data_IF_436225113745
#
_entry.id   IF_436225113745
#
_cell.length_a   1.000
_cell.length_b   1.000
_cell.length_c   1.000
_cell.angle_alpha   90.00
_cell.angle_beta   90.00
_cell.angle_gamma   90.00
#
_symmetry.space_group_name_H-M   'P 1'
#
loop_
_entity.id
_entity.type
_entity.pdbx_description
1 polymer ?
#
# COMPACT_ATOMS: atom_id res chain seq x y z
N UNK A 1 11.12 13.90 -3.77
CA UNK A 1 11.79 15.09 -3.74
C UNK A 1 11.06 16.19 -4.63
N UNK A 2 9.96 17.00 -3.99
CA UNK A 2 10.01 17.91 -5.28
C UNK A 2 10.34 19.48 -4.86
N UNK A 3 10.24 20.32 -6.36
CA UNK A 3 11.09 21.46 -6.38
C UNK A 3 11.35 21.89 -5.10
N UNK A 4 10.00 22.70 -4.09
CA UNK A 4 9.44 23.25 -2.95
C UNK A 4 10.79 22.51 -1.83
N UNK A 5 10.52 21.21 -1.89
CA UNK A 5 11.45 20.51 -0.91
C UNK A 5 13.01 20.57 -1.18
N UNK A 6 13.57 20.90 -2.57
CA UNK A 6 14.84 20.80 -2.56
C UNK A 6 15.06 22.38 -2.53
N UNK A 7 14.28 23.43 -2.77
CA UNK A 7 14.59 24.71 -1.99
C UNK A 7 14.36 25.01 -1.05
N UNK A 8 13.74 24.42 -0.28
CA UNK A 8 13.82 24.24 1.38
C UNK A 8 14.91 23.75 1.60
N UNK A 9 15.11 22.68 1.47
CA UNK A 9 16.57 22.01 2.25
C UNK A 9 17.58 22.65 1.34
N UNK A 10 17.84 22.70 0.28
CA UNK A 10 19.25 24.28 0.44
C UNK A 10 19.50 25.01 0.66
N UNK A 11 17.59 25.98 1.14
CA UNK A 11 18.06 27.16 1.58
C UNK A 11 18.32 26.47 3.21
N UNK A 12 17.78 25.71 3.88
CA UNK A 12 18.06 25.31 5.14
C UNK A 12 19.40 24.72 5.60
N UNK A 13 19.82 23.95 4.45
CA UNK A 13 21.18 23.30 4.86
C UNK A 13 22.43 24.13 4.02
N UNK A 14 22.30 24.55 3.31
CA UNK A 14 23.44 25.16 2.43
C UNK A 14 23.67 26.58 2.80
N UNK A 15 22.22 27.32 3.09
CA UNK A 15 22.02 28.78 3.05
C UNK A 15 22.20 29.41 1.69
N UNK A 16 21.88 28.54 0.34
CA UNK A 16 21.28 29.06 -0.69
C UNK A 16 20.11 29.53 -0.99
N UNK A 17 20.20 30.92 -1.96
CA UNK A 17 19.64 31.82 -1.93
C UNK A 17 17.92 30.72 -2.97
N UNK A 18 17.20 31.05 -2.19
CA UNK A 18 15.86 30.23 -3.38
C UNK A 18 15.27 30.57 -4.71
N UNK A 19 15.91 32.10 -5.28
CA UNK A 19 16.34 32.64 -6.59
C UNK A 19 17.04 31.59 -7.42
N UNK A 20 18.10 31.53 -6.81
CA UNK A 20 19.52 31.18 -7.47
C UNK A 20 19.05 29.67 -7.48
N UNK A 21 18.29 28.78 -6.92
CA UNK A 21 18.04 27.26 -6.88
C UNK A 21 17.02 27.25 -7.65
N UNK A 22 15.95 28.20 -7.81
CA UNK A 22 14.81 28.21 -8.68
C UNK A 22 15.74 28.43 -10.15
N UNK A 23 16.65 29.38 -10.40
CA UNK A 23 17.10 29.44 -11.32
C UNK A 23 17.52 28.45 -11.71
N UNK A 24 18.79 27.65 -10.90
CA UNK A 24 19.24 26.80 -11.31
C UNK A 24 18.33 24.82 -11.87
N UNK A 25 16.80 24.98 -11.07
CA UNK A 25 16.71 24.19 -11.65
C UNK A 25 15.23 24.32 -12.80
N UNK A 26 14.98 25.61 -13.17
CA UNK A 26 14.91 26.17 -14.54
C UNK A 26 15.46 25.86 -15.47
N UNK A 27 16.76 26.34 -15.68
CA UNK A 27 17.60 25.53 -16.52
C UNK A 27 18.12 23.88 -16.47
N UNK A 28 18.04 23.42 -15.76
CA UNK A 28 18.03 22.10 -15.38
C UNK A 28 16.68 21.40 -16.32
N UNK A 29 15.33 21.94 -16.26
CA UNK A 29 14.41 21.30 -16.84
C UNK A 29 14.88 22.23 -18.45
N UNK A 30 14.74 22.97 -18.77
CA UNK A 30 15.26 23.47 -19.80
C UNK A 30 16.02 22.72 -21.17
N UNK A 31 17.20 22.67 -19.84
CA UNK A 31 18.32 21.67 -20.70
C UNK A 31 18.00 20.16 -20.71
N UNK A 32 17.05 18.92 -20.17
CA UNK A 32 16.69 18.20 -19.51
C UNK A 32 15.34 17.68 -19.75
N UNK A 33 14.28 18.50 -20.65
CA UNK A 33 12.65 18.34 -20.76
C UNK A 33 12.68 16.94 -20.56
N UNK A 34 13.34 15.70 -21.27
CA UNK A 34 12.54 14.27 -21.37
C UNK A 34 12.55 13.61 -20.08
N UNK A 35 13.82 13.94 -19.31
CA UNK A 35 13.93 13.44 -17.91
C UNK A 35 12.83 14.06 -16.80
N UNK A 36 12.79 15.13 -17.22
CA UNK A 36 11.72 16.07 -16.44
C UNK A 36 10.44 15.57 -16.38
N UNK A 37 9.74 15.25 -18.11
CA UNK A 37 9.04 15.06 -18.03
C UNK A 37 8.42 13.88 -17.17
N UNK A 38 9.12 12.38 -17.17
CA UNK A 38 9.70 11.67 -16.55
C UNK A 38 9.30 11.78 -15.28
N UNK A 39 10.19 12.52 -14.75
CA UNK A 39 10.06 12.63 -13.05
C UNK A 39 8.81 13.68 -12.69
N UNK A 40 8.20 14.07 -13.59
CA UNK A 40 6.91 14.84 -12.92
C UNK A 40 5.69 13.74 -13.28
N UNK A 41 5.63 12.95 -13.99
CA UNK A 41 5.05 11.63 -14.01
C UNK A 41 5.35 11.17 -12.82
N UNK A 42 6.59 10.63 -11.87
CA UNK A 42 7.00 9.92 -11.09
C UNK A 42 6.65 10.60 -9.77
N UNK A 43 6.68 11.86 -9.76
CA UNK A 43 6.11 12.84 -8.56
C UNK A 43 4.52 12.37 -8.36
N UNK A 44 4.24 12.55 -9.23
CA UNK A 44 2.32 12.44 -9.01
C UNK A 44 1.83 11.25 -9.07
N UNK A 45 2.66 10.21 -9.55
CA UNK A 45 2.30 8.46 -8.80
C UNK A 45 2.74 8.91 -7.65
N UNK A 46 4.16 8.92 -7.05
CA UNK A 46 4.26 8.72 -5.95
C UNK A 46 2.81 9.28 -4.69
N UNK A 47 2.66 10.35 -5.15
CA UNK A 47 1.31 11.25 -4.30
C UNK A 47 0.18 9.88 -4.55
N UNK A 48 0.08 9.82 -5.39
CA UNK A 48 -0.85 8.74 -5.60
C UNK A 48 -0.98 7.44 -4.73
N UNK A 49 0.17 6.73 -5.08
CA UNK A 49 0.22 5.63 -3.95
C UNK A 49 0.52 6.16 -2.30
N UNK A 50 1.05 7.14 -1.99
CA UNK A 50 0.98 7.49 -0.60
C UNK A 50 -0.72 7.59 -0.21
N UNK A 51 -1.65 8.14 -0.81
CA UNK A 51 -2.98 8.41 -0.64
C UNK A 51 -3.27 7.43 -0.45
N UNK A 52 -3.53 6.02 -1.63
CA UNK A 52 -3.81 5.25 -1.81
C UNK A 52 -3.42 4.38 -0.13
N UNK A 53 -2.52 4.02 -0.26
CA UNK A 53 -1.51 3.37 1.37
C UNK A 53 -2.51 3.93 2.48
N UNK A 54 -2.78 5.36 3.07
CA UNK A 54 -3.38 5.67 4.10
C UNK A 54 -4.73 5.13 4.06
N UNK A 55 -5.74 5.07 2.69
CA UNK A 55 -6.70 4.68 2.57
C UNK A 55 -6.88 3.05 2.73
N UNK A 56 -6.11 2.63 2.37
CA UNK A 56 -5.96 0.79 2.78
C UNK A 56 -5.50 0.70 4.42
N UNK A 57 -4.75 1.45 5.05
CA UNK A 57 -4.50 1.53 6.14
C UNK A 57 -5.51 1.62 7.22
N UNK A 58 -6.52 2.60 6.51
CA UNK A 58 -7.87 3.34 7.14
C UNK A 58 -9.05 2.13 7.20
N UNK A 59 -9.02 1.33 6.06
CA UNK A 59 -9.72 -0.07 6.02
C UNK A 59 -9.35 -1.12 7.05
N UNK A 60 -8.13 -1.29 7.09
CA UNK A 60 -7.71 -2.67 7.65
C UNK A 60 -8.09 -1.91 9.07
N UNK A 61 -7.56 -0.74 9.37
CA UNK A 61 -8.70 -0.36 10.91
C UNK A 61 -9.82 -0.75 11.19
N UNK A 62 -10.89 -0.14 10.11
CA UNK A 62 -12.14 -0.63 10.24
C UNK A 62 -12.54 -2.12 10.66
N UNK A 63 -11.79 -2.84 9.50
CA UNK A 63 -12.36 -4.31 9.75
C UNK A 63 -11.29 -5.03 10.51
N UNK A 64 -10.81 -4.52 11.54
CA UNK A 64 -10.32 -4.78 13.27
C UNK A 64 -11.70 -5.24 13.61
N UNK A 65 -12.67 -6.26 13.53
CA UNK A 65 -13.43 -6.73 14.51
C UNK A 65 -12.96 -6.69 16.00
N UNK A 66 -13.61 -5.99 16.93
CA UNK A 66 -14.20 -6.78 18.14
C UNK A 66 -14.18 -7.80 18.42
N UNK A 67 -13.90 -8.76 18.96
CA UNK A 67 -14.00 -10.01 19.02
C UNK A 67 -15.45 -9.81 20.08
N UNK A 68 -16.66 -10.53 19.54
CA UNK A 68 -17.48 -10.64 20.01
C UNK A 68 -17.46 -11.17 21.69
N UNK A 69 -18.11 -10.81 22.85
CA UNK A 69 -17.81 -11.24 23.94
C UNK A 69 -18.48 -12.69 23.86
N UNK A 70 -17.66 -13.42 24.27
CA UNK A 70 -18.17 -15.16 24.50
C UNK A 70 -19.81 -15.20 25.09
N UNK A 71 -20.86 -15.13 24.13
CA UNK A 71 -21.78 -15.41 24.62
C UNK A 71 -22.07 -16.87 25.33
N UNK A 72 -22.50 -17.21 26.06
CA UNK A 72 -22.59 -18.67 26.38
C UNK A 72 -23.51 -19.49 25.61
N UNK A 73 -23.28 -20.26 25.48
CA UNK A 73 -24.42 -21.45 24.46
C UNK A 73 -24.96 -21.92 25.76
N UNK A 74 -26.18 -21.92 25.66
CA UNK A 74 -27.16 -22.30 26.71
C UNK A 74 -27.11 -24.59 26.20
N UNK A 75 -27.62 -25.02 26.54
CA UNK A 75 -27.31 -26.59 26.00
C UNK A 75 -28.84 -26.45 25.20
N UNK A 76 -28.44 -26.87 24.02
CA UNK A 76 -29.46 -27.64 22.91
C UNK A 76 -30.54 -28.75 23.39
N UNK A 77 -31.57 -28.53 23.68
CA UNK A 77 -32.38 -29.78 23.82
C UNK A 77 -32.83 -30.36 22.81
N UNK A 78 -32.58 -31.61 22.87
CA UNK A 78 -32.95 -32.28 21.50
C UNK A 78 -34.16 -32.23 21.12
N UNK A 79 -34.77 -31.94 19.63
CA UNK A 79 -35.73 -31.85 19.50
C UNK A 79 -35.86 -31.75 17.63
N UNK A 80 -36.02 -32.22 16.95
CA UNK A 80 -35.76 -32.25 15.53
C UNK A 80 -36.69 -31.31 14.59
N UNK A 81 -36.02 -30.29 14.75
CA UNK A 81 -36.60 -29.24 13.69
C UNK A 81 -35.97 -29.42 13.09
N UNK A 82 -36.86 -29.29 11.42
CA UNK A 82 -35.97 -29.40 9.95
C UNK A 82 -35.67 -27.73 10.23
N UNK A 83 -33.85 -27.28 9.69
CA UNK A 83 -33.51 -26.17 10.26
C UNK A 83 -33.38 -26.07 8.61
N UNK A 84 -34.06 -24.36 8.53
CA UNK A 84 -33.87 -23.97 6.69
C UNK A 84 -32.33 -24.22 6.33
N UNK A 85 -32.08 -25.05 5.28
CA UNK A 85 -30.86 -24.94 4.86
C UNK A 85 -29.87 -24.05 4.33
N UNK A 86 -31.17 -22.88 4.37
CA UNK A 86 -30.46 -21.16 4.44
C UNK A 86 -29.47 -20.76 5.34
N UNK A 87 -30.20 -20.89 6.44
CA UNK A 87 -29.46 -20.66 7.60
C UNK A 87 -28.27 -20.97 7.90
N UNK A 88 -27.80 -22.52 7.05
CA UNK A 88 -26.75 -23.08 7.65
C UNK A 88 -25.13 -22.10 6.36
N UNK A 89 -25.86 -22.14 5.55
CA UNK A 89 -25.07 -21.56 4.31
C UNK A 89 -24.34 -20.16 4.88
N UNK A 90 -25.49 -19.12 5.25
CA UNK A 90 -24.64 -17.83 5.76
C UNK A 90 -23.79 -17.97 7.22
N UNK A 91 -24.22 -19.28 8.13
CA UNK A 91 -23.73 -19.09 9.73
C UNK A 91 -21.98 -20.06 8.83
N UNK A 92 -22.18 -20.73 8.07
CA UNK A 92 -20.88 -21.01 7.44
C UNK A 92 -20.10 -19.94 6.83
N UNK A 93 -21.06 -19.28 6.01
CA UNK A 93 -20.06 -18.33 5.28
C UNK A 93 -19.55 -17.19 6.29
N UNK A 94 -20.49 -16.67 7.37
CA UNK A 94 -20.30 -16.01 8.54
C UNK A 94 -18.51 -16.62 9.50
N UNK A 95 -19.12 -17.86 9.53
CA UNK A 95 -17.51 -18.39 10.12
C UNK A 95 -16.76 -18.67 9.62
N UNK A 96 -16.67 -18.93 7.75
CA UNK A 96 -15.51 -19.21 7.37
C UNK A 96 -14.91 -17.37 7.26
N UNK A 97 -15.94 -16.32 7.16
CA UNK A 97 -15.31 -15.35 7.16
C UNK A 97 -14.91 -14.45 8.28
N UNK A 98 -15.84 -14.79 9.37
CA UNK A 98 -14.35 -14.17 10.81
C UNK A 98 -13.33 -15.37 11.07
N UNK A 99 -13.32 -16.73 10.47
CA UNK A 99 -12.36 -17.34 10.84
C UNK A 99 -11.04 -16.78 10.22
N UNK A 100 -11.21 -16.33 8.86
CA UNK A 100 -10.33 -15.87 7.94
C UNK A 100 -9.80 -14.11 8.89
N UNK A 101 -10.60 -12.87 9.47
CA UNK A 101 -10.41 -12.47 9.90
C UNK A 101 -10.12 -11.98 10.85
N UNK A 102 -9.54 -13.50 11.98
CA UNK A 102 -9.03 -13.84 13.16
C UNK A 102 -7.94 -14.80 13.58
N UNK A 103 -7.23 -14.82 12.63
CA UNK A 103 -5.86 -15.83 12.40
C UNK A 103 -4.81 -14.37 12.14
N UNK A 104 -4.00 -14.47 13.49
CA UNK A 104 -2.83 -14.03 13.39
C UNK A 104 -1.51 -14.32 12.37
N UNK A 105 -1.97 -15.55 11.93
CA UNK A 105 -0.76 -15.96 11.60
C UNK A 105 -1.51 -16.87 9.83
N UNK A 106 -1.56 -16.51 9.00
CA UNK A 106 -1.74 -17.35 7.72
C UNK A 106 -1.61 -16.48 6.52
N UNK A 107 -0.37 -15.79 6.17
CA UNK A 107 0.51 -16.50 5.43
C UNK A 107 -0.12 -16.51 3.72
N UNK A 108 0.53 -16.32 2.98
CA UNK A 108 0.94 -16.36 1.83
C UNK A 108 0.00 -16.75 1.12
N UNK A 109 -0.69 -16.44 0.68
CA UNK A 109 -2.11 -17.06 -0.54
C UNK A 109 -2.17 -16.13 -1.25
N UNK A 110 -1.60 -15.03 -1.05
CA UNK A 110 -1.75 -13.52 -2.75
C UNK A 110 -0.94 -13.66 -3.34
N UNK A 111 -0.74 -14.97 -4.38
CA UNK A 111 -0.10 -15.08 -5.78
C UNK A 111 1.11 -15.47 -5.95
N UNK A 112 2.07 -16.74 -6.66
CA UNK A 112 3.20 -16.38 -7.05
C UNK A 112 3.23 -15.41 -8.28
N UNK A 113 2.69 -14.94 -9.01
CA UNK A 113 2.25 -14.18 -9.86
C UNK A 113 2.79 -12.53 -9.41
N UNK A 114 2.46 -12.06 -8.16
CA UNK A 114 2.71 -11.27 -7.11
C UNK A 114 4.13 -10.59 -7.39
N UNK A 115 4.47 -12.22 -6.61
CA UNK A 115 6.04 -12.11 -5.98
C UNK A 115 6.62 -11.86 -7.04
N UNK A 116 6.11 -12.89 -8.82
CA UNK A 116 7.44 -12.94 -9.52
C UNK A 116 7.52 -11.22 -10.02
N UNK A 117 6.41 -10.47 -10.73
CA UNK A 117 6.30 -9.46 -10.72
C UNK A 117 7.21 -8.52 -9.75
N UNK A 118 7.31 -8.35 -8.53
CA UNK A 118 7.69 -7.60 -7.66
C UNK A 118 9.37 -8.04 -7.40
N UNK A 119 9.39 -9.37 -7.72
CA UNK A 119 11.33 -9.44 -7.12
C UNK A 119 11.77 -9.25 -8.85
N UNK A 120 10.92 -9.34 -10.35
CA UNK A 120 11.67 -9.30 -11.26
C UNK A 120 11.85 -6.95 -11.63
N UNK A 121 10.74 -6.78 -11.09
CA UNK A 121 11.15 -5.16 -10.50
C UNK A 121 12.09 -4.55 -10.03
N UNK A 122 12.42 -5.48 -8.53
CA UNK A 122 13.35 -5.42 -8.09
C UNK A 122 14.84 -5.90 -8.45
N UNK A 123 14.70 -6.69 -9.22
CA UNK A 123 15.90 -7.64 -10.65
C UNK A 123 16.51 -6.34 -11.41
N UNK A 124 15.29 -5.74 -11.72
CA UNK A 124 15.34 -5.06 -13.07
C UNK A 124 16.21 -3.90 -12.71
N UNK A 125 15.49 -3.12 -11.13
CA UNK A 125 15.87 -2.03 -10.68
C UNK A 125 17.23 -2.23 -10.41
N UNK A 126 17.52 -3.46 -9.33
CA UNK A 126 19.42 -3.48 -8.92
C UNK A 126 20.18 -3.87 -10.43
N UNK A 127 20.06 -4.25 -11.76
CA UNK A 127 20.59 -4.36 -12.70
C UNK A 127 20.87 -2.68 -13.11
N UNK A 128 19.60 -2.25 -13.45
CA UNK A 128 19.85 -0.46 -13.51
C UNK A 128 21.18 0.03 -12.81
N UNK A 129 20.71 -0.24 -11.86
CA UNK A 129 21.95 0.67 -10.78
C UNK A 129 23.07 0.29 -11.11
N UNK A 130 23.66 -0.80 -11.21
CA UNK A 130 24.58 -1.70 -10.69
C UNK A 130 25.65 -1.46 -11.89
N UNK A 131 24.97 -1.29 -13.63
CA UNK A 131 25.97 -1.27 -14.36
C UNK A 131 26.87 0.30 -14.12
N UNK A 132 28.25 -0.02 -14.53
CA UNK A 132 29.06 1.18 -14.50
C UNK A 132 28.72 1.57 -16.01
N UNK A 133 28.39 3.42 -15.83
CA UNK A 133 28.42 3.59 -17.12
C UNK A 133 30.04 3.52 -17.59
N UNK A 134 30.23 2.84 -18.55
CA UNK A 134 31.96 3.24 -19.54
C UNK A 134 31.08 3.87 -20.85
#
# INVERSE_FOLDING_TARGET
>A
MNKDEVVKTLLNRAKIDPGFTALVWQKLEEENADFFRAYYVRLKLKKQILLFNHLLEHQYHLMKCPMPPKVPLAPIQNGIHPMPVQLTIYLWDIQYYSSILCQPQVSLIWTPWACQVVMWLMESLHRAISTPFG
#
